data_IF_270258590905
#
_entry.id   IF_270258590905
#
_cell.length_a   1.000
_cell.length_b   1.000
_cell.length_c   1.000
_cell.angle_alpha   90.00
_cell.angle_beta   90.00
_cell.angle_gamma   90.00
#
_symmetry.space_group_name_H-M   'P 1'
#
loop_
_entity.id
_entity.type
_entity.pdbx_description
1 polymer ?
#
# COMPACT_ATOMS: atom_id res chain seq x y z
N UNK A 1 0.59 -8.69 -22.77
CA UNK A 1 0.63 -9.82 -22.22
C UNK A 1 0.32 -10.00 -21.14
N UNK A 2 -1.29 -10.92 -21.23
CA UNK A 2 -1.85 -11.18 -21.04
C UNK A 2 -1.98 -12.40 -19.80
N UNK A 3 -1.00 -13.03 -19.51
CA UNK A 3 -1.25 -14.23 -19.14
C UNK A 3 -0.46 -14.06 -17.46
N UNK A 4 -0.72 -13.93 -16.19
CA UNK A 4 -0.18 -13.76 -14.63
C UNK A 4 -1.41 -13.54 -13.76
N UNK A 5 -2.72 -13.40 -14.31
CA UNK A 5 -3.41 -12.74 -13.12
C UNK A 5 -4.26 -13.84 -12.74
N UNK A 6 -4.33 -15.08 -13.20
CA UNK A 6 -5.06 -16.22 -12.75
C UNK A 6 -4.39 -17.37 -11.83
N UNK A 7 -3.10 -17.48 -12.04
CA UNK A 7 -2.52 -18.05 -10.88
C UNK A 7 -2.26 -17.98 -10.06
N UNK A 8 -2.49 -16.54 -9.15
CA UNK A 8 -2.28 -16.20 -7.98
C UNK A 8 -3.94 -15.92 -6.93
N UNK A 9 -4.78 -16.27 -7.64
CA UNK A 9 -5.89 -16.24 -7.41
C UNK A 9 -6.30 -17.91 -6.41
N UNK A 10 -5.64 -19.05 -7.47
CA UNK A 10 -5.76 -19.94 -6.60
C UNK A 10 -5.11 -20.64 -5.39
N UNK A 11 -4.19 -19.78 -5.14
CA UNK A 11 -3.25 -19.89 -3.86
C UNK A 11 -4.09 -19.23 -2.38
N UNK A 12 -4.92 -18.60 -2.63
CA UNK A 12 -5.24 -18.04 -1.20
C UNK A 12 -6.95 -18.57 -0.76
N UNK A 13 -6.95 -20.01 -0.93
CA UNK A 13 -8.36 -20.75 -0.78
C UNK A 13 -8.47 -22.26 -0.47
N UNK A 14 -7.00 -22.66 0.03
CA UNK A 14 -6.82 -24.24 0.34
C UNK A 14 -6.19 -24.14 1.70
N UNK A 15 -6.59 -23.97 3.24
CA UNK A 15 -6.16 -24.80 4.49
C UNK A 15 -6.92 -24.89 5.13
N UNK A 16 -8.07 -25.58 4.76
CA UNK A 16 -9.03 -26.16 5.89
C UNK A 16 -8.92 -27.96 6.00
N UNK A 17 -8.11 -28.66 6.15
CA UNK A 17 -8.15 -30.01 6.23
C UNK A 17 -6.89 -30.15 6.89
N UNK A 18 -7.57 -30.76 8.14
CA UNK A 18 -6.73 -31.67 8.93
C UNK A 18 -6.28 -31.39 10.74
N UNK A 19 -7.86 -31.21 11.01
CA UNK A 19 -7.46 -30.76 12.33
C UNK A 19 -7.90 -32.11 13.03
N UNK A 20 -7.57 -33.58 13.35
CA UNK A 20 -7.66 -34.75 13.70
C UNK A 20 -6.69 -34.79 14.75
N UNK A 21 -7.07 -34.89 16.52
CA UNK A 21 -6.16 -35.61 17.17
C UNK A 21 -5.12 -34.95 17.75
N UNK A 22 -5.20 -33.25 18.03
CA UNK A 22 -4.47 -32.35 19.03
C UNK A 22 -5.10 -32.42 20.13
N UNK A 23 -4.41 -32.34 21.58
CA UNK A 23 -5.10 -31.99 22.46
C UNK A 23 -5.60 -31.08 22.38
N UNK A 24 -6.59 -30.64 22.90
CA UNK A 24 -8.21 -29.68 22.80
C UNK A 24 -7.21 -27.94 22.83
N UNK A 25 -6.36 -28.03 23.51
CA UNK A 25 -5.42 -26.66 23.42
C UNK A 25 -4.64 -25.95 22.36
N UNK A 26 -4.53 -27.31 21.76
CA UNK A 26 -3.45 -27.25 20.61
C UNK A 26 -4.24 -26.90 19.44
N UNK A 27 -5.34 -27.43 19.31
CA UNK A 27 -6.47 -27.50 18.35
C UNK A 27 -7.33 -26.00 18.12
N UNK A 28 -7.06 -25.22 19.48
CA UNK A 28 -7.56 -24.17 19.82
C UNK A 28 -6.42 -23.06 18.93
N UNK A 29 -4.79 -23.23 19.26
CA UNK A 29 -4.00 -22.28 19.38
C UNK A 29 -3.98 -22.59 17.29
N UNK A 30 -3.94 -23.91 16.66
CA UNK A 30 -3.77 -23.87 15.51
C UNK A 30 -5.01 -23.01 14.51
N UNK A 31 -6.30 -22.90 15.41
CA UNK A 31 -7.52 -22.48 14.62
C UNK A 31 -7.26 -20.60 14.87
N UNK A 32 -6.16 -20.34 16.07
CA UNK A 32 -5.98 -18.79 15.74
C UNK A 32 -4.58 -18.60 14.77
N UNK A 33 -4.59 -19.33 14.56
CA UNK A 33 -3.19 -19.22 13.57
C UNK A 33 -3.54 -18.82 11.54
N UNK A 34 -4.85 -19.38 11.71
CA UNK A 34 -5.75 -18.81 10.20
C UNK A 34 -5.96 -17.15 10.67
N UNK A 35 -6.60 -16.75 11.60
CA UNK A 35 -6.55 -15.04 11.79
C UNK A 35 -5.01 -14.74 11.95
N UNK A 36 -4.39 -15.05 12.51
CA UNK A 36 -2.76 -14.08 12.58
C UNK A 36 -1.91 -14.34 10.96
N UNK A 37 -2.34 -15.67 10.64
CA UNK A 37 -2.11 -15.34 8.73
C UNK A 37 -2.83 -14.75 7.96
N UNK A 38 -4.17 -14.67 8.16
CA UNK A 38 -5.10 -13.43 7.44
C UNK A 38 -4.57 -12.33 7.43
N UNK A 39 -4.48 -11.86 9.23
CA UNK A 39 -3.46 -10.20 9.25
C UNK A 39 -2.57 -10.49 8.92
N UNK A 40 -1.38 -11.09 8.85
CA UNK A 40 -0.04 -10.89 8.25
C UNK A 40 0.01 -10.78 6.87
N UNK A 41 -0.96 -11.71 6.00
CA UNK A 41 -1.45 -11.82 4.16
C UNK A 41 -1.71 -10.31 3.70
N UNK A 42 -2.64 -9.87 4.76
CA UNK A 42 -2.89 -7.97 4.70
C UNK A 42 -2.38 -7.23 4.38
N UNK A 43 -1.21 -7.70 5.42
CA UNK A 43 0.01 -6.73 6.28
C UNK A 43 1.25 -6.64 4.94
N UNK A 44 1.29 -7.97 4.71
CA UNK A 44 2.06 -7.70 3.14
C UNK A 44 1.63 -7.21 1.80
N UNK A 45 -0.12 -7.49 1.88
CA UNK A 45 -0.56 -6.60 0.50
C UNK A 45 -0.22 -4.92 0.87
N UNK A 46 -0.80 -4.87 2.09
CA UNK A 46 -0.47 -3.33 2.23
C UNK A 46 0.85 -2.78 1.77
N UNK A 47 2.01 -3.60 2.76
CA UNK A 47 3.25 -2.75 2.37
C UNK A 47 3.81 -2.93 0.73
N UNK A 48 2.93 -3.76 0.00
CA UNK A 48 3.72 -3.72 -1.59
C UNK A 48 2.45 -3.34 -2.46
N UNK A 49 1.34 -2.49 -1.66
CA UNK A 49 1.17 -1.08 -2.10
C UNK A 49 1.75 -0.39 -1.56
N UNK A 50 2.02 0.26 -0.46
CA UNK A 50 2.80 1.30 -0.44
C UNK A 50 4.33 0.95 -1.21
N UNK A 51 5.02 0.16 -1.25
CA UNK A 51 5.78 0.37 -2.29
C UNK A 51 5.72 0.44 -3.71
N UNK A 52 4.55 0.11 -3.99
CA UNK A 52 4.30 0.02 -5.44
C UNK A 52 3.73 1.73 -5.41
N UNK A 53 3.35 2.64 -4.45
CA UNK A 53 2.80 3.64 -4.93
C UNK A 53 3.71 4.65 -4.95
N UNK A 54 5.45 4.36 -3.89
CA UNK A 54 6.33 5.06 -3.38
C UNK A 54 7.10 4.93 -5.00
N UNK A 55 7.50 3.50 -5.20
CA UNK A 55 7.79 3.49 -6.87
C UNK A 55 7.22 4.62 -7.99
N UNK A 56 6.16 4.54 -7.90
CA UNK A 56 5.53 4.91 -8.96
C UNK A 56 5.19 6.86 -8.38
N UNK A 57 5.45 6.73 -7.29
CA UNK A 57 6.11 8.45 -7.23
C UNK A 57 7.30 9.11 -8.40
N UNK A 58 8.18 8.30 -8.56
CA UNK A 58 9.19 9.19 -9.30
C UNK A 58 9.23 7.87 -10.53
N UNK A 59 8.48 7.88 -11.07
CA UNK A 59 7.98 6.61 -12.33
C UNK A 59 7.74 8.01 -13.52
N UNK A 60 8.47 8.14 -14.59
CA UNK A 60 8.04 8.96 -15.50
C UNK A 60 7.04 8.62 -16.32
N UNK A 61 6.42 9.35 -17.14
CA UNK A 61 5.33 9.63 -17.70
C UNK A 61 5.68 8.39 -19.07
N UNK A 62 4.87 7.11 -18.95
CA UNK A 62 5.18 6.29 -19.83
C UNK A 62 4.84 6.87 -21.37
N UNK A 63 6.36 6.58 -22.28
CA UNK A 63 6.00 6.87 -23.31
C UNK A 63 6.20 5.88 -24.40
N UNK A 64 5.28 5.59 -25.43
CA UNK A 64 5.28 5.00 -26.50
C UNK A 64 6.72 4.51 -27.20
N UNK A 65 7.16 3.66 -27.97
CA UNK A 65 8.33 3.46 -28.49
C UNK A 65 9.25 4.90 -29.46
N UNK A 66 8.11 5.25 -30.45
CA UNK A 66 7.88 5.88 -31.50
C UNK A 66 8.26 7.07 -30.18
N UNK A 67 7.78 7.47 -29.24
CA UNK A 67 7.54 8.47 -28.04
C UNK A 67 9.10 8.77 -28.25
N UNK A 68 9.43 7.77 -27.40
CA UNK A 68 11.07 7.63 -26.82
C UNK A 68 12.36 7.81 -27.83
N UNK A 69 12.18 7.30 -29.15
CA UNK A 69 12.90 7.09 -30.36
C UNK A 69 12.81 8.74 -30.56
N UNK A 70 12.05 9.39 -31.02
CA UNK A 70 11.50 10.90 -31.39
C UNK A 70 12.47 11.76 -30.39
N UNK A 71 12.12 11.56 -29.03
CA UNK A 71 13.00 12.39 -28.14
C UNK A 71 14.12 12.20 -27.86
N UNK A 72 14.93 11.01 -28.15
CA UNK A 72 16.07 10.95 -27.95
C UNK A 72 17.22 11.45 -29.34
N UNK A 73 16.10 11.42 -31.11
CA UNK A 73 17.01 12.04 -31.92
C UNK A 73 17.05 13.30 -31.62
N UNK A 74 15.42 13.54 -31.29
CA UNK A 74 15.80 15.29 -30.67
C UNK A 74 16.84 16.11 -29.60
N UNK A 75 16.75 15.22 -28.65
CA UNK A 75 18.00 15.30 -27.94
C UNK A 75 19.59 15.35 -28.40
N UNK A 76 19.74 14.23 -29.24
CA UNK A 76 20.93 13.69 -29.78
C UNK A 76 21.20 14.85 -30.79
N UNK A 77 20.40 15.62 -31.51
CA UNK A 77 20.39 16.91 -32.45
C UNK A 77 21.08 18.09 -32.03
N UNK A 78 19.82 18.39 -30.17
CA UNK A 78 20.45 19.62 -29.73
C UNK A 78 21.46 19.33 -28.70
N UNK A 79 22.35 18.14 -28.35
CA UNK A 79 23.34 17.95 -27.57
C UNK A 79 24.66 17.80 -28.24
N UNK A 80 25.49 18.86 -27.90
CA UNK A 80 26.30 19.63 -28.37
C UNK A 80 27.68 19.18 -27.54
N UNK A 81 27.52 18.74 -26.45
CA UNK A 81 28.97 17.66 -25.89
C UNK A 81 29.34 16.42 -26.54
N UNK A 82 30.39 15.79 -25.99
CA UNK A 82 30.93 14.25 -25.99
C UNK A 82 29.33 13.63 -25.34
N UNK A 83 29.00 12.31 -26.20
CA UNK A 83 28.53 11.18 -25.55
C UNK A 83 29.37 10.56 -24.39
N UNK A 84 28.85 10.34 -23.56
CA UNK A 84 29.33 9.63 -22.10
C UNK A 84 28.50 8.51 -21.45
N UNK A 85 29.24 7.46 -20.65
CA UNK A 85 27.90 6.42 -20.29
C UNK A 85 27.44 7.29 -19.18
N UNK A 86 27.89 8.17 -18.66
CA UNK A 86 27.18 9.12 -17.58
C UNK A 86 26.11 10.21 -17.67
N UNK A 87 26.05 10.38 -19.26
CA UNK A 87 24.71 11.30 -19.65
C UNK A 87 24.51 10.44 -20.65
N UNK A 88 24.27 9.35 -21.20
CA UNK A 88 23.57 8.47 -22.62
C UNK A 88 22.45 8.39 -21.40
N UNK A 89 21.80 7.80 -20.20
CA UNK A 89 20.79 7.57 -19.63
C UNK A 89 19.80 9.13 -19.91
N UNK A 90 20.31 10.13 -19.27
CA UNK A 90 19.66 11.52 -19.37
C UNK A 90 19.57 11.86 -21.12
N UNK A 91 20.02 11.57 -21.85
CA UNK A 91 19.63 11.26 -23.65
C UNK A 91 18.34 10.89 -23.97
N UNK A 92 18.41 9.88 -23.21
CA UNK A 92 17.55 8.53 -23.73
C UNK A 92 16.12 8.73 -22.92
N UNK A 93 15.99 9.30 -22.02
CA UNK A 93 14.84 9.64 -21.21
C UNK A 93 15.39 10.90 -20.42
N UNK A 94 15.21 12.44 -20.38
CA UNK A 94 15.70 13.43 -20.09
C UNK A 94 14.54 13.62 -18.44
N UNK A 95 13.29 12.86 -18.49
CA UNK A 95 12.42 13.37 -17.80
C UNK A 95 12.49 11.73 -16.42
N UNK A 96 13.56 11.12 -16.51
CA UNK A 96 13.79 10.15 -15.45
C UNK A 96 14.65 10.86 -14.54
N UNK A 97 13.76 10.72 -13.53
CA UNK A 97 14.19 11.36 -12.21
C UNK A 97 14.99 10.76 -11.27
N UNK A 98 16.53 11.37 -10.88
CA UNK A 98 17.72 10.39 -10.42
C UNK A 98 17.21 10.75 -9.19
N UNK A 99 16.10 9.75 -8.53
CA UNK A 99 16.27 9.75 -6.94
C UNK A 99 17.22 9.47 -6.59
N UNK A 100 18.17 10.43 -5.19
CA UNK A 100 19.15 10.14 -4.38
C UNK A 100 18.85 8.62 -3.88
N UNK A 101 20.22 7.46 -4.63
CA UNK A 101 20.35 6.15 -4.15
C UNK A 101 19.90 6.12 -2.54
N UNK A 102 20.57 7.37 -1.79
CA UNK A 102 20.00 7.00 -0.38
C UNK A 102 19.03 6.68 0.25
N UNK A 103 18.40 7.79 -0.44
CA UNK A 103 16.74 8.35 -0.18
C UNK A 103 16.20 6.46 -0.01
N UNK A 104 16.21 6.15 -1.92
CA UNK A 104 15.72 5.13 -2.29
C UNK A 104 15.78 3.92 -1.13
N UNK A 105 17.34 3.75 -0.67
CA UNK A 105 17.61 2.35 0.48
C UNK A 105 17.37 2.27 1.65
N UNK A 106 17.15 4.06 2.18
CA UNK A 106 16.58 4.01 3.10
C UNK A 106 15.23 3.54 3.29
N UNK A 107 14.73 4.12 2.41
CA UNK A 107 13.03 3.46 2.03
C UNK A 107 12.29 2.35 2.10
N UNK A 108 13.33 1.82 1.17
CA UNK A 108 13.48 -0.03 1.31
C UNK A 108 13.70 -0.65 2.80
N UNK A 109 14.93 -0.35 3.07
CA UNK A 109 15.22 -0.42 4.92
C UNK A 109 14.00 -0.13 6.10
N UNK A 110 13.76 1.03 5.74
CA UNK A 110 12.16 1.38 6.55
C UNK A 110 11.26 0.03 6.04
N UNK A 111 11.08 -0.31 5.01
CA UNK A 111 9.53 -1.29 4.77
C UNK A 111 9.79 -2.73 4.89
N UNK A 112 11.59 -2.91 4.58
CA UNK A 112 12.08 -4.48 4.93
C UNK A 112 11.74 -4.51 6.81
N UNK A 113 12.46 -3.40 7.19
CA UNK A 113 12.29 -3.30 9.12
C UNK A 113 10.53 -3.59 9.54
N UNK A 114 9.75 -2.65 9.05
CA UNK A 114 8.31 -2.92 8.69
C UNK A 114 7.96 -4.75 9.00
N UNK A 115 8.31 -5.20 7.69
CA UNK A 115 7.55 -6.49 7.02
C UNK A 115 8.30 -7.73 8.52
N UNK A 116 9.94 -7.35 8.49
CA UNK A 116 10.04 -7.98 9.69
C UNK A 116 9.64 -8.17 10.91
N UNK A 117 8.88 -6.69 11.53
CA UNK A 117 8.39 -6.97 12.58
C UNK A 117 7.20 -8.15 12.42
N UNK A 118 6.43 -7.58 11.50
CA UNK A 118 5.06 -8.23 11.29
C UNK A 118 5.24 -9.69 10.74
N UNK A 119 6.10 -9.98 10.22
CA UNK A 119 6.75 -11.49 10.12
C UNK A 119 7.27 -12.30 11.17
N UNK A 120 8.31 -11.43 12.23
CA UNK A 120 8.52 -12.05 13.17
C UNK A 120 7.45 -11.99 14.60
N UNK A 121 6.05 -11.33 14.25
CA UNK A 121 4.77 -11.49 14.96
C UNK A 121 3.99 -12.75 14.75
N UNK A 122 4.00 -13.04 13.68
CA UNK A 122 3.33 -14.06 12.68
C UNK A 122 4.10 -15.40 13.54
N UNK A 123 5.83 -15.45 13.58
CA UNK A 123 6.84 -16.59 13.74
C UNK A 123 6.21 -17.31 15.19
N UNK A 124 5.74 -16.13 15.99
CA UNK A 124 5.73 -16.11 17.37
C UNK A 124 4.64 -17.83 17.62
N UNK A 125 3.52 -17.30 16.92
CA UNK A 125 2.67 -18.64 16.34
C UNK A 125 3.11 -19.71 16.31
N UNK A 126 4.07 -19.91 14.93
CA UNK A 126 4.53 -21.01 14.65
C UNK A 126 5.07 -21.89 15.79
N UNK A 127 5.77 -21.11 16.65
CA UNK A 127 6.83 -21.76 17.83
C UNK A 127 5.32 -22.34 18.90
N UNK A 128 4.29 -21.90 18.98
CA UNK A 128 3.02 -22.41 20.44
C UNK A 128 3.01 -23.69 19.35
N UNK A 129 2.74 -24.54 18.50
CA UNK A 129 2.65 -25.55 17.90
C UNK A 129 3.99 -26.76 18.87
N UNK A 130 4.53 -26.52 18.64
CA UNK A 130 6.12 -27.49 19.16
C UNK A 130 5.87 -28.28 19.84
N UNK A 131 4.84 -27.87 21.24
CA UNK A 131 4.84 -28.43 22.57
C UNK A 131 4.18 -28.11 23.74
N UNK A 132 4.08 -26.43 23.85
CA UNK A 132 3.87 -26.23 24.66
C UNK A 132 2.33 -26.45 25.60
N UNK A 133 2.70 -26.78 26.97
CA UNK A 133 1.50 -27.33 28.07
C UNK A 133 0.42 -25.78 28.00
N UNK A 134 1.26 -24.70 27.38
CA UNK A 134 0.91 -23.04 28.29
C UNK A 134 0.67 -22.02 27.19
N UNK A 135 -0.18 -23.14 26.24
CA UNK A 135 -0.80 -22.07 24.96
C UNK A 135 -1.39 -21.14 25.05
N UNK A 136 -1.99 -20.76 25.95
CA UNK A 136 -2.98 -19.52 26.50
C UNK A 136 -2.21 -18.03 27.32
N UNK A 137 -1.32 -18.58 28.14
CA UNK A 137 -0.30 -17.53 28.16
C UNK A 137 0.55 -16.85 27.41
N UNK A 138 1.39 -17.97 26.47
CA UNK A 138 2.16 -17.18 25.42
C UNK A 138 1.31 -16.77 24.18
N UNK A 139 0.14 -16.74 23.89
CA UNK A 139 -0.59 -16.03 23.17
C UNK A 139 -1.20 -14.72 23.81
N UNK A 140 -1.30 -14.91 25.17
CA UNK A 140 -1.92 -13.45 25.72
C UNK A 140 -0.70 -12.74 25.53
N UNK A 141 0.40 -13.41 25.56
CA UNK A 141 1.64 -12.50 25.95
C UNK A 141 1.86 -11.64 24.43
N UNK A 142 1.51 -12.07 23.22
CA UNK A 142 1.54 -11.52 21.91
C UNK A 142 0.46 -10.12 21.76
N UNK A 143 -0.31 -10.01 23.10
CA UNK A 143 -1.63 -9.02 22.80
C UNK A 143 -0.49 -7.64 22.49
N UNK A 144 0.02 -7.22 23.48
CA UNK A 144 0.91 -6.01 23.50
C UNK A 144 2.19 -5.73 22.15
N UNK A 145 2.29 -6.44 21.52
CA UNK A 145 3.04 -6.89 20.41
C UNK A 145 2.42 -6.23 19.23
N UNK A 146 1.27 -7.10 19.08
CA UNK A 146 0.04 -6.54 18.07
C UNK A 146 -0.73 -5.20 18.26
N UNK A 147 -0.71 -4.48 19.66
CA UNK A 147 -1.46 -3.21 19.39
C UNK A 147 -0.01 -2.30 19.45
N UNK A 148 0.57 -2.66 19.58
CA UNK A 148 1.60 -1.71 18.96
C UNK A 148 1.64 -2.07 17.09
N UNK A 149 1.93 -2.98 16.63
CA UNK A 149 2.18 -3.23 14.95
C UNK A 149 0.46 -2.28 14.68
N UNK A 150 -0.84 -2.65 14.84
CA UNK A 150 -1.61 -2.10 14.92
C UNK A 150 -1.93 -0.32 14.86
N UNK A 151 -1.11 -0.15 16.14
CA UNK A 151 -0.69 1.63 16.06
C UNK A 151 -0.40 2.31 15.26
N UNK A 152 0.91 1.55 14.67
CA UNK A 152 1.73 1.56 13.38
C UNK A 152 0.96 1.76 12.51
N UNK A 153 -0.12 0.65 11.48
CA UNK A 153 -0.84 0.55 10.97
C UNK A 153 -1.83 1.69 10.56
N UNK A 154 -2.26 2.32 12.17
CA UNK A 154 -3.43 2.94 12.17
C UNK A 154 -2.96 4.63 11.47
N UNK A 155 -1.71 4.51 12.31
CA UNK A 155 -0.65 5.85 11.76
C UNK A 155 -0.55 6.43 10.48
N UNK A 156 -0.07 5.38 9.92
CA UNK A 156 0.46 4.90 8.89
C UNK A 156 -0.74 5.38 7.52
N UNK A 157 -1.89 4.24 8.20
CA UNK A 157 -3.44 4.86 7.34
C UNK A 157 -3.73 6.50 7.41
N UNK A 158 -3.83 7.10 8.72
CA UNK A 158 -4.08 8.51 8.74
C UNK A 158 -3.10 9.31 7.87
N UNK A 159 -1.69 8.93 7.95
CA UNK A 159 -0.95 9.74 6.74
C UNK A 159 -1.24 9.81 5.94
N UNK A 160 -1.54 8.44 5.15
CA UNK A 160 -1.67 8.62 3.78
C UNK A 160 -3.39 8.71 3.25
N UNK A 161 -4.19 9.06 4.68
CA UNK A 161 -5.96 9.62 3.69
C UNK A 161 -5.34 11.33 4.02
N UNK A 162 -4.62 11.92 4.97
CA UNK A 162 -4.08 13.72 5.03
C UNK A 162 -3.58 13.29 4.28
N UNK A 163 -2.51 12.99 3.04
CA UNK A 163 -1.22 13.36 2.28
C UNK A 163 -0.84 12.08 1.47
N UNK A 164 -1.58 12.35 0.13
CA UNK A 164 -1.95 11.02 -0.41
C UNK A 164 -0.96 11.04 -1.38
N UNK A 165 0.09 9.84 -1.85
CA UNK A 165 1.29 9.58 -2.77
C UNK A 165 0.51 10.32 -4.11
N UNK A 166 1.71 11.14 -4.33
CA UNK A 166 1.87 11.75 -6.06
C UNK A 166 2.53 11.35 -6.93
N UNK A 167 2.10 11.45 -8.32
CA UNK A 167 3.19 11.62 -9.06
C UNK A 167 4.31 12.29 -9.66
N UNK A 168 5.20 13.07 -8.52
CA UNK A 168 6.25 13.62 -8.54
C UNK A 168 6.79 14.27 -9.88
N UNK A 169 7.45 12.98 -10.63
CA UNK A 169 8.12 13.53 -11.41
C UNK A 169 7.01 13.35 -12.63
N UNK A 170 5.78 13.30 -13.17
CA UNK A 170 4.69 13.54 -13.99
C UNK A 170 4.53 15.01 -13.57
N UNK A 171 4.13 15.09 -12.72
CA UNK A 171 3.55 16.47 -12.28
C UNK A 171 4.51 17.38 -12.55
N UNK A 172 5.69 17.43 -12.24
CA UNK A 172 7.19 18.31 -12.78
C UNK A 172 7.08 18.46 -14.13
N UNK A 173 7.00 17.49 -15.04
CA UNK A 173 6.76 17.32 -16.47
C UNK A 173 5.86 18.05 -17.00
N UNK A 174 4.50 17.83 -16.24
CA UNK A 174 3.19 18.34 -17.02
C UNK A 174 3.59 20.29 -16.66
N UNK A 175 4.59 20.86 -15.57
CA UNK A 175 4.73 22.07 -14.91
C UNK A 175 5.51 22.75 -15.84
N UNK A 176 6.56 21.78 -16.20
CA UNK A 176 7.54 22.45 -17.57
C UNK A 176 6.88 22.33 -18.97
N UNK A 177 5.93 21.84 -18.82
CA UNK A 177 5.13 21.66 -20.23
C UNK A 177 4.38 22.83 -20.43
N UNK A 178 3.64 22.99 -19.35
CA UNK A 178 3.28 24.45 -19.47
C UNK A 178 3.49 25.45 -19.70
N UNK A 179 5.10 25.87 -18.53
CA UNK A 179 5.04 26.85 -18.89
C UNK A 179 6.05 26.81 -20.11
N UNK A 180 6.76 25.82 -20.89
CA UNK A 180 7.25 26.19 -22.24
C UNK A 180 6.22 26.63 -23.08
N UNK A 181 4.23 26.14 -22.84
CA UNK A 181 3.49 26.75 -23.66
C UNK A 181 3.18 27.63 -23.55
N UNK A 182 3.59 28.60 -22.33
CA UNK A 182 3.34 30.06 -22.13
C UNK A 182 4.92 30.65 -22.73
N UNK A 183 5.57 30.38 -22.84
CA UNK A 183 6.99 31.17 -22.32
C UNK A 183 7.27 30.93 -24.31
N UNK A 184 6.69 30.18 -24.98
CA UNK A 184 7.02 30.21 -26.65
C UNK A 184 6.83 31.30 -26.97
N UNK A 185 7.08 32.31 -28.37
CA UNK A 185 6.02 32.93 -29.55
C UNK A 185 4.54 32.45 -29.75
N UNK A 186 4.12 32.77 -29.69
CA UNK A 186 2.65 32.65 -29.98
C UNK A 186 2.23 33.42 -31.82
N UNK A 187 2.54 32.52 -32.64
CA UNK A 187 2.66 33.20 -33.98
C UNK A 187 0.89 32.47 -34.47
N UNK A 188 0.47 31.30 -33.88
CA UNK A 188 -1.54 30.71 -34.16
C UNK A 188 -1.65 30.61 -32.44
N UNK A 189 -2.75 31.61 -32.26
CA UNK A 189 -3.49 31.35 -31.19
C UNK A 189 -4.42 29.97 -31.44
N UNK A 190 -4.77 29.67 -31.82
CA UNK A 190 -5.59 27.95 -32.13
C UNK A 190 -4.99 27.09 -32.07
N UNK A 191 -3.51 26.99 -32.13
CA UNK A 191 -2.75 25.98 -31.84
C UNK A 191 -1.94 25.71 -30.60
N UNK A 192 -2.00 27.26 -29.94
CA UNK A 192 -1.46 27.38 -28.59
C UNK A 192 -2.99 26.96 -27.37
N UNK A 193 -3.92 27.29 -28.10
CA UNK A 193 -5.32 27.17 -27.12
C UNK A 193 -5.60 25.64 -27.55
N UNK A 194 -5.33 24.80 -28.83
CA UNK A 194 -5.52 23.30 -28.59
C UNK A 194 -4.51 22.43 -27.78
N UNK A 195 -2.82 23.24 -27.35
CA UNK A 195 -1.94 22.47 -26.71
C UNK A 195 -2.46 22.77 -25.09
N UNK A 196 -2.85 23.42 -24.83
CA UNK A 196 -3.13 24.32 -23.52
C UNK A 196 -4.98 23.02 -22.96
N UNK A 197 -5.46 23.02 -24.18
CA UNK A 197 -6.71 22.02 -23.63
C UNK A 197 -6.02 20.85 -23.71
N UNK A 198 -5.17 20.18 -24.67
CA UNK A 198 -4.42 18.38 -24.51
C UNK A 198 -3.74 19.04 -22.75
N UNK A 199 -3.16 19.42 -22.07
CA UNK A 199 -2.35 19.62 -20.88
C UNK A 199 -3.24 19.51 -19.94
N UNK A 200 -4.63 20.47 -19.71
CA UNK A 200 -5.69 20.36 -19.07
C UNK A 200 -6.17 19.02 -19.10
N UNK A 201 -6.21 18.26 -20.28
CA UNK A 201 -6.71 17.12 -19.98
C UNK A 201 -5.70 16.16 -19.44
N UNK A 202 -4.60 15.79 -20.11
CA UNK A 202 -3.33 15.24 -18.96
C UNK A 202 -3.27 15.48 -17.78
N UNK A 203 -3.46 16.79 -17.19
CA UNK A 203 -3.59 17.22 -15.67
C UNK A 203 -4.54 16.27 -15.20
N UNK A 204 -5.80 16.57 -15.67
CA UNK A 204 -7.05 15.97 -14.90
C UNK A 204 -6.77 13.93 -14.92
N UNK A 205 -6.23 13.51 -15.93
CA UNK A 205 -5.72 12.39 -16.09
C UNK A 205 -4.86 11.85 -14.60
N UNK A 206 -3.83 12.65 -14.88
CA UNK A 206 -3.31 12.75 -13.69
C UNK A 206 -3.71 12.14 -12.54
N UNK A 207 -4.28 13.58 -11.93
CA UNK A 207 -5.08 13.66 -11.18
C UNK A 207 -6.43 12.42 -10.38
N UNK A 208 -6.64 11.75 -11.51
CA UNK A 208 -7.62 10.71 -11.08
C UNK A 208 -7.19 9.51 -10.70
N UNK A 209 -5.24 9.32 -12.01
CA UNK A 209 -4.24 8.12 -11.25
C UNK A 209 -4.14 7.96 -10.18
N UNK A 210 -3.76 9.62 -9.85
CA UNK A 210 -3.70 9.88 -8.18
C UNK A 210 -4.63 9.41 -7.14
N UNK A 211 -5.82 9.47 -7.61
CA UNK A 211 -7.08 9.11 -6.67
C UNK A 211 -7.23 7.66 -6.31
N UNK A 212 -7.05 6.78 -7.75
CA UNK A 212 -7.29 5.63 -7.64
C UNK A 212 -5.80 5.15 -6.91
N UNK A 213 -4.64 5.69 -7.01
CA UNK A 213 -3.39 4.95 -6.04
C UNK A 213 -3.62 5.49 -4.80
N UNK A 214 -3.94 6.19 -4.46
CA UNK A 214 -4.78 6.55 -3.11
C UNK A 214 -5.81 5.97 -2.40
N UNK A 215 -7.24 5.48 -3.16
CA UNK A 215 -7.82 4.56 -3.01
C UNK A 215 -7.22 2.73 -2.81
N UNK A 216 -6.64 2.35 -3.70
CA UNK A 216 -5.78 0.83 -3.67
C UNK A 216 -4.85 1.17 -2.40
N UNK A 217 -4.31 1.92 -1.96
CA UNK A 217 -3.31 1.95 -1.30
C UNK A 217 -3.84 1.96 0.44
N UNK A 218 -4.77 3.13 -0.04
CA UNK A 218 -5.96 3.13 1.73
C UNK A 218 -6.28 1.90 2.05
N UNK A 219 -7.00 1.41 0.45
CA UNK A 219 -7.89 -0.23 1.19
C UNK A 219 -7.20 -1.05 1.66
N UNK A 220 -5.62 -1.41 0.94
CA UNK A 220 -5.27 -2.65 1.65
C UNK A 220 -4.63 -2.32 3.14
N UNK A 221 -4.26 -0.84 3.45
CA UNK A 221 -4.32 -0.67 4.74
C UNK A 221 -4.74 -0.60 6.18
N UNK A 222 -6.14 -0.08 5.64
CA UNK A 222 -7.52 -0.12 6.21
C UNK A 222 -7.88 -1.59 6.53
N UNK A 223 -7.48 -2.69 5.88
CA UNK A 223 -7.90 -4.07 5.43
C UNK A 223 -7.22 -4.84 6.64
N UNK A 224 -5.53 -4.02 6.41
CA UNK A 224 -4.95 -4.76 7.40
C UNK A 224 -5.01 -4.18 8.75
N UNK A 225 -5.40 -3.23 9.02
CA UNK A 225 -5.94 -2.57 10.33
C UNK A 225 -6.95 -2.91 10.81
N UNK A 226 -8.16 -3.74 10.32
CA UNK A 226 -8.93 -4.07 10.18
C UNK A 226 -9.20 -5.52 10.86
N UNK A 227 -8.29 -6.35 10.32
CA UNK A 227 -7.97 -7.14 10.91
C UNK A 227 -7.24 -7.59 11.75
N UNK A 228 -6.69 -6.53 11.91
CA UNK A 228 -5.65 -6.49 13.19
C UNK A 228 -6.46 -6.42 14.39
N UNK A 229 -7.11 -5.41 14.72
CA UNK A 229 -8.34 -5.18 15.58
C UNK A 229 -9.05 -6.50 16.10
N UNK A 230 -9.52 -7.06 14.93
CA UNK A 230 -10.46 -8.56 14.91
C UNK A 230 -9.55 -9.16 15.27
N UNK A 231 -7.94 -10.07 15.35
CA UNK A 231 -7.12 -10.38 15.50
C UNK A 231 -7.03 -10.34 17.72
N UNK A 232 -6.73 -8.75 17.76
CA UNK A 232 -6.63 -7.94 18.70
C UNK A 232 -7.75 -8.45 19.95
N UNK A 233 -8.85 -8.62 19.08
CA UNK A 233 -10.05 -9.55 19.88
C UNK A 233 -9.87 -10.71 20.24
N UNK A 234 -9.76 -11.59 19.74
CA UNK A 234 -9.48 -12.86 19.78
C UNK A 234 -8.06 -13.29 20.78
N UNK A 235 -7.19 -12.69 20.60
CA UNK A 235 -5.92 -12.77 21.79
C UNK A 235 -6.19 -12.35 23.02
N UNK A 236 -7.16 -10.95 23.44
CA UNK A 236 -7.79 -10.64 24.49
C UNK A 236 -8.34 -11.70 25.24
N UNK A 237 -9.16 -12.26 24.66
CA UNK A 237 -10.35 -13.17 24.93
C UNK A 237 -10.07 -14.53 24.79
N UNK A 238 -8.65 -14.73 24.46
CA UNK A 238 -8.09 -16.31 23.93
C UNK A 238 -8.57 -17.45 24.88
N UNK A 239 -8.71 -17.11 26.53
CA UNK A 239 -8.89 -18.07 27.36
C UNK A 239 -10.35 -18.44 27.22
N UNK A 240 -11.29 -17.53 27.05
CA UNK A 240 -12.64 -17.76 26.56
C UNK A 240 -13.11 -18.12 25.68
N UNK A 241 -12.46 -18.23 24.42
CA UNK A 241 -13.08 -18.93 22.84
C UNK A 241 -12.78 -20.13 23.12
N UNK A 242 -13.43 -21.07 22.53
CA UNK A 242 -13.58 -22.26 22.08
C UNK A 242 -13.30 -22.32 20.11
N UNK A 243 -13.28 -23.00 20.61
CA UNK A 243 -12.35 -23.89 18.73
C UNK A 243 -13.45 -23.29 17.85
N UNK A 244 -14.98 -23.58 17.96
CA UNK A 244 -15.97 -23.46 17.15
C UNK A 244 -15.75 -21.65 17.09
N UNK A 245 -15.64 -20.46 18.50
CA UNK A 245 -15.44 -19.38 17.67
C UNK A 245 -14.53 -18.72 17.19
N UNK A 246 -13.19 -19.71 17.71
CA UNK A 246 -11.89 -19.28 16.47
C UNK A 246 -12.22 -19.40 15.53
N UNK A 247 -12.98 -20.67 14.68
CA UNK A 247 -13.65 -20.64 13.29
C UNK A 247 -14.44 -19.33 13.29
N UNK A 248 -15.61 -19.53 13.51
CA UNK A 248 -16.12 -18.03 13.09
C UNK A 248 -15.79 -16.63 13.58
N UNK A 249 -14.50 -16.27 14.01
CA UNK A 249 -13.93 -15.29 13.94
C UNK A 249 -13.03 -15.54 12.79
N UNK A 250 -12.48 -16.25 11.85
CA UNK A 250 -11.40 -16.36 10.92
C UNK A 250 -12.69 -16.17 9.51
N UNK A 251 -14.14 -16.67 9.77
CA UNK A 251 -14.91 -16.54 8.48
C UNK A 251 -15.25 -14.77 8.90
N UNK A 252 -15.20 -14.46 10.11
CA UNK A 252 -15.50 -12.68 10.38
C UNK A 252 -14.44 -12.18 9.63
N UNK A 253 -13.32 -12.51 9.54
CA UNK A 253 -12.24 -11.85 9.09
C UNK A 253 -11.87 -11.45 7.80
N UNK A 254 -12.48 -12.76 6.96
CA UNK A 254 -12.86 -12.52 5.65
C UNK A 254 -14.41 -11.58 5.16
N UNK A 255 -15.33 -11.93 6.07
CA UNK A 255 -16.19 -10.52 5.63
C UNK A 255 -16.12 -9.40 5.66
N UNK A 256 -15.00 -8.99 6.76
CA UNK A 256 -14.80 -7.58 7.28
C UNK A 256 -13.53 -7.27 6.25
N UNK A 257 -12.55 -8.07 6.02
CA UNK A 257 -11.62 -7.59 4.53
C UNK A 257 -12.94 -7.50 3.36
N UNK A 258 -13.60 -8.09 3.37
CA UNK A 258 -14.44 -7.74 2.15
C UNK A 258 -15.33 -6.82 2.15
N UNK A 259 -15.79 -6.58 3.39
CA UNK A 259 -16.66 -4.94 3.81
C UNK A 259 -15.66 -3.90 3.25
N UNK A 260 -14.08 -3.63 4.00
CA UNK A 260 -13.02 -2.65 3.51
C UNK A 260 -12.71 -2.58 2.16
N UNK A 261 -13.22 -4.09 1.22
CA UNK A 261 -12.94 -3.53 -0.45
C UNK A 261 -13.96 -2.79 -1.13
N UNK A 262 -15.28 -3.11 -0.56
CA UNK A 262 -16.47 -2.81 -1.12
C UNK A 262 -16.17 -1.14 -0.81
N UNK A 263 -15.76 -0.39 -0.30
CA UNK A 263 -15.89 1.38 0.43
C UNK A 263 -15.50 1.80 -0.99
N UNK A 264 -15.69 2.72 -0.85
CA UNK A 264 -15.58 3.86 -2.15
C UNK A 264 -14.47 4.64 -1.57
N UNK A 265 -13.55 5.15 -2.60
CA UNK A 265 -12.69 6.12 -2.64
C UNK A 265 -13.42 6.92 -1.33
N UNK A 266 -13.88 7.98 -1.57
CA UNK A 266 -14.26 8.58 -0.59
C UNK A 266 -14.71 8.30 1.13
N UNK A 267 -15.57 7.09 0.97
CA UNK A 267 -15.10 6.31 2.62
C UNK A 267 -14.03 5.87 3.22
N UNK A 268 -12.92 5.26 2.02
CA UNK A 268 -11.51 5.27 2.24
C UNK A 268 -11.15 5.97 2.85
N UNK A 269 -11.00 7.33 2.33
CA UNK A 269 -10.10 8.33 2.91
C UNK A 269 -11.11 8.81 4.12
N UNK A 270 -12.21 9.26 4.13
CA UNK A 270 -13.19 9.77 5.51
C UNK A 270 -12.56 8.54 6.79
N UNK A 271 -12.96 7.35 6.39
CA UNK A 271 -12.35 6.73 7.80
C UNK A 271 -11.03 6.35 8.03
N UNK A 272 -9.39 6.54 7.02
CA UNK A 272 -8.79 6.79 7.16
C UNK A 272 -8.22 7.79 7.96
N UNK A 273 -8.72 8.63 7.45
CA UNK A 273 -8.67 9.91 8.69
C UNK A 273 -9.11 9.93 10.46
N UNK A 274 -9.92 9.14 10.25
CA UNK A 274 -10.48 8.95 11.77
C UNK A 274 -10.00 7.98 12.29
N UNK A 275 -9.21 6.95 11.86
CA UNK A 275 -8.28 5.53 13.05
C UNK A 275 -7.09 6.09 13.43
N UNK A 276 -6.81 7.02 13.52
CA UNK A 276 -5.74 8.20 14.27
C UNK A 276 -6.23 8.88 15.81
N UNK A 277 -7.58 9.50 15.66
CA UNK A 277 -8.51 10.10 16.26
C UNK A 277 -8.59 9.42 17.34
N UNK A 278 -9.65 8.56 17.08
CA UNK A 278 -10.06 7.59 17.65
C UNK A 278 -8.97 6.38 18.96
N UNK A 279 -7.60 6.61 18.48
CA UNK A 279 -7.01 5.95 18.94
C UNK A 279 -6.16 6.45 19.83
N UNK A 280 -5.83 8.19 19.89
CA UNK A 280 -5.35 9.12 20.47
C UNK A 280 -5.87 9.95 21.73
N UNK A 281 -7.49 9.77 21.66
CA UNK A 281 -8.86 10.33 22.09
C UNK A 281 -8.80 11.67 21.74
N UNK A 282 -8.46 11.75 20.66
CA UNK A 282 -8.43 13.16 20.13
C UNK A 282 -9.92 13.27 19.38
N UNK A 283 -11.18 13.54 20.16
CA UNK A 283 -12.46 14.04 19.44
C UNK A 283 -12.33 15.10 19.19
N UNK A 284 -12.45 15.47 18.07
CA UNK A 284 -12.97 17.20 17.85
C UNK A 284 -14.07 17.17 17.94
N UNK A 285 -14.35 17.63 18.88
CA UNK A 285 -15.67 18.17 19.74
C UNK A 285 -16.68 18.57 18.02
N UNK A 286 -17.80 18.15 17.74
CA UNK A 286 -18.75 18.53 16.91
C UNK A 286 -19.00 19.86 17.18
N UNK A 287 -19.44 20.93 16.59
CA UNK A 287 -20.19 22.19 17.10
C UNK A 287 -21.15 22.41 16.58
N UNK A 288 -21.84 22.21 18.29
CA UNK A 288 -22.89 21.94 18.18
C UNK A 288 -23.99 23.38 17.69
N UNK A 289 -24.85 22.91 16.76
CA UNK A 289 -25.95 23.90 16.15
C UNK A 289 -26.44 24.61 16.98
#
# INVERSE_FOLDING_TARGET
MAVSSIYQFTRKAVLIIGIGLLAACSQKAETLKITVTQFGSATEDAFDAYGTAQTAQFAPSPKSQNARQSEFIANMEAFTGKVTPSNLPTLLDPDAVKIDPNVAQQWQKTLASLRNQYQQFVAIFDQIEAGSALGASAVTDTGPILEKLRNQLDAITSDLAKDPPQFLVRRGTLIADLNKIRSEPNDDDDAKSLRLQIWWQDWNALMAEEKLLQAHTLRSFMAASALGRHLQTQIDNYAKLDVNALIGAAEQGITLAGKVRSLSPTELVAEGRNLFETATGSTTATPAQ
#
